data_IF_026476558997
#
_entry.id   IF_026476558997
#
_cell.length_a   1.000
_cell.length_b   1.000
_cell.length_c   1.000
_cell.angle_alpha   90.00
_cell.angle_beta   90.00
_cell.angle_gamma   90.00
#
_symmetry.space_group_name_H-M   'P 1'
#
loop_
_entity.id
_entity.type
_entity.pdbx_description
1 polymer ?
#
# COMPACT_ATOMS: atom_id res chain seq x y z
N UNK A 1 -2.81 -26.34 -19.18
CA UNK A 1 -3.16 -26.44 -18.27
C UNK A 1 -3.59 -27.18 -17.85
N UNK A 2 -4.56 -28.08 -17.88
CA UNK A 2 -5.35 -29.30 -17.54
C UNK A 2 -3.79 -29.80 -16.58
N UNK A 3 -2.94 -30.45 -17.59
CA UNK A 3 -1.85 -31.12 -16.69
C UNK A 3 -1.37 -30.82 -15.29
N UNK A 4 -1.41 -28.61 -14.93
CA UNK A 4 -0.79 -28.16 -13.93
C UNK A 4 -2.18 -28.19 -13.08
N UNK A 5 -3.49 -28.36 -13.26
CA UNK A 5 -4.34 -28.26 -12.34
C UNK A 5 -4.69 -29.86 -11.76
N UNK A 6 -4.27 -30.62 -12.39
CA UNK A 6 -4.11 -32.19 -12.10
C UNK A 6 -3.22 -32.24 -11.00
N UNK A 7 -2.03 -31.71 -11.21
CA UNK A 7 -1.07 -32.00 -10.41
C UNK A 7 -1.08 -31.20 -8.84
N UNK A 8 -1.51 -29.68 -9.36
CA UNK A 8 -2.00 -29.06 -7.68
C UNK A 8 -2.99 -29.93 -7.00
N UNK A 9 -4.02 -30.65 -7.89
CA UNK A 9 -4.95 -31.01 -7.32
C UNK A 9 -4.36 -32.67 -6.48
N UNK A 10 -3.41 -33.06 -6.47
CA UNK A 10 -2.79 -34.30 -6.14
C UNK A 10 -2.02 -33.90 -4.86
N UNK A 11 -1.90 -32.94 -5.16
CA UNK A 11 -0.72 -32.28 -4.01
C UNK A 11 -1.38 -31.08 -3.01
N UNK A 12 -2.79 -31.04 -2.95
CA UNK A 12 -3.62 -30.66 -1.87
C UNK A 12 -3.74 -29.22 -2.02
N UNK A 13 -2.89 -28.54 -3.39
CA UNK A 13 -2.82 -27.16 -3.78
C UNK A 13 -4.04 -26.20 -4.44
N UNK A 14 -4.39 -25.82 -3.78
CA UNK A 14 -5.50 -24.51 -4.39
C UNK A 14 -5.29 -23.68 -4.92
N UNK A 15 -5.50 -22.60 -5.90
CA UNK A 15 -5.65 -21.18 -6.02
C UNK A 15 -6.57 -20.27 -5.10
N UNK A 16 -6.32 -19.10 -4.82
CA UNK A 16 -7.53 -18.71 -3.70
C UNK A 16 -7.97 -17.59 -4.79
N UNK A 17 -8.90 -17.87 -5.04
CA UNK A 17 -9.96 -16.97 -6.15
C UNK A 17 -9.39 -15.61 -5.43
N UNK A 18 -9.34 -14.46 -5.77
CA UNK A 18 -9.81 -13.44 -5.10
C UNK A 18 -11.38 -12.80 -5.58
N UNK A 19 -12.13 -12.32 -4.29
CA UNK A 19 -12.89 -11.80 -4.09
C UNK A 19 -13.33 -10.56 -4.47
N UNK A 20 -13.62 -9.98 -5.64
CA UNK A 20 -14.38 -8.53 -6.55
C UNK A 20 -14.80 -7.68 -5.12
N UNK A 21 -14.25 -7.03 -4.79
CA UNK A 21 -14.95 -6.17 -3.67
C UNK A 21 -15.51 -5.01 -4.40
N UNK A 22 -16.61 -4.40 -4.36
CA UNK A 22 -17.24 -3.26 -4.95
C UNK A 22 -16.05 -1.97 -3.84
N UNK A 23 -15.64 -1.34 -4.90
CA UNK A 23 -15.33 0.04 -4.73
C UNK A 23 -15.67 0.79 -4.58
N UNK A 24 -15.17 1.80 -3.23
CA UNK A 24 -16.28 3.19 -3.13
C UNK A 24 -15.19 3.96 -2.56
N UNK A 25 -15.09 5.05 -3.83
CA UNK A 25 -14.38 6.32 -3.61
C UNK A 25 -14.49 7.52 -2.84
N UNK A 26 -13.59 7.89 -1.99
CA UNK A 26 -14.41 9.53 -1.30
C UNK A 26 -14.52 10.05 -1.80
N UNK A 27 -15.83 10.82 -1.93
CA UNK A 27 -16.28 12.06 -2.21
C UNK A 27 -16.20 13.25 -1.15
N UNK A 28 -15.15 13.35 -1.06
CA UNK A 28 -14.29 14.94 -0.24
C UNK A 28 -14.37 16.14 -1.18
N UNK A 29 -13.83 17.06 -0.37
CA UNK A 29 -13.76 18.59 -0.98
C UNK A 29 -12.63 18.56 -2.33
N UNK A 30 -12.12 18.93 -2.63
CA UNK A 30 -11.13 18.95 -3.84
C UNK A 30 -10.18 19.72 -3.79
N UNK A 31 -9.07 19.13 -3.03
CA UNK A 31 -7.72 19.60 -2.66
C UNK A 31 -6.74 19.70 -3.79
N UNK A 32 -5.78 20.40 -3.66
CA UNK A 32 -4.66 20.45 -4.75
C UNK A 32 -4.10 19.15 -5.20
N UNK A 33 -4.17 19.06 -6.33
CA UNK A 33 -3.81 17.81 -6.95
C UNK A 33 -2.65 17.41 -7.97
N UNK A 34 -1.91 16.55 -7.87
CA UNK A 34 -0.59 16.62 -8.93
C UNK A 34 -0.95 15.94 -9.98
N UNK A 35 0.00 16.00 -10.56
CA UNK A 35 0.14 15.43 -11.95
C UNK A 35 0.35 13.33 -12.39
N UNK A 36 -0.48 12.84 -12.90
CA UNK A 36 0.28 11.42 -13.40
C UNK A 36 1.48 11.40 -13.79
N UNK A 37 2.67 11.36 -12.78
CA UNK A 37 4.15 11.32 -13.57
C UNK A 37 4.62 9.73 -13.82
N UNK A 38 4.03 9.06 -13.45
CA UNK A 38 4.84 7.86 -13.62
C UNK A 38 3.95 7.24 -14.95
N UNK A 39 3.06 7.46 -15.47
CA UNK A 39 1.74 6.79 -16.74
C UNK A 39 1.91 5.33 -16.99
N UNK A 40 1.57 4.69 -15.76
CA UNK A 40 2.01 3.32 -15.44
C UNK A 40 3.36 2.81 -15.77
N UNK A 41 4.37 3.65 -15.71
CA UNK A 41 5.98 2.93 -16.12
C UNK A 41 6.47 2.72 -14.82
N UNK A 42 6.06 2.02 -13.72
CA UNK A 42 6.38 1.36 -12.34
C UNK A 42 7.45 1.14 -12.25
N UNK A 43 8.26 0.62 -12.86
CA UNK A 43 9.81 0.54 -11.99
C UNK A 43 10.84 1.93 -11.58
N UNK A 44 11.53 1.45 -10.95
CA UNK A 44 12.31 2.57 -11.09
C UNK A 44 14.03 2.30 -11.42
N UNK A 45 14.78 2.88 -11.68
CA UNK A 45 15.99 2.30 -12.46
C UNK A 45 16.98 2.32 -11.26
N UNK A 46 16.72 3.04 -10.01
CA UNK A 46 17.71 2.98 -8.77
C UNK A 46 16.69 3.25 -7.37
N UNK A 47 16.91 3.07 -6.13
CA UNK A 47 16.65 2.53 -4.74
C UNK A 47 15.40 4.08 -4.65
N UNK A 48 14.89 4.61 -4.22
CA UNK A 48 14.05 5.68 -3.88
C UNK A 48 13.88 6.72 -5.61
N UNK A 49 13.52 6.23 -6.68
CA UNK A 49 13.63 6.80 -7.81
C UNK A 49 12.00 7.27 -7.67
N UNK A 50 11.11 5.93 -7.80
CA UNK A 50 9.57 6.46 -7.95
C UNK A 50 9.43 5.42 -6.06
N UNK A 51 8.47 5.71 -5.76
CA UNK A 51 8.04 5.28 -4.72
C UNK A 51 6.55 5.58 -4.70
N UNK A 52 5.88 4.77 -4.18
CA UNK A 52 3.98 4.31 -4.13
C UNK A 52 3.67 4.75 -2.69
N UNK A 53 2.61 5.15 -2.60
CA UNK A 53 1.70 4.94 -0.98
C UNK A 53 0.62 4.77 -1.01
N UNK A 54 -0.58 4.26 -0.50
CA UNK A 54 -1.51 4.18 -0.48
C UNK A 54 -2.08 3.79 1.01
N UNK A 55 -3.53 4.27 1.45
CA UNK A 55 -3.91 3.27 2.75
C UNK A 55 -4.90 2.34 2.09
N UNK A 56 -5.36 1.29 3.25
CA UNK A 56 -5.95 0.28 3.03
C UNK A 56 -6.63 -0.25 4.30
N UNK A 57 -7.68 -0.54 4.59
CA UNK A 57 -8.51 -0.91 5.93
C UNK A 57 -8.76 -2.52 6.08
N UNK A 58 -8.33 -2.59 7.08
CA UNK A 58 -8.85 -3.76 7.93
C UNK A 58 -9.90 -3.89 8.53
N UNK A 59 -11.13 -4.66 8.76
CA UNK A 59 -12.08 -4.64 9.78
C UNK A 59 -12.18 -6.34 9.85
N UNK A 60 -11.94 -6.72 11.06
CA UNK A 60 -12.17 -7.56 12.18
C UNK A 60 -13.53 -7.88 12.57
N UNK A 61 -14.82 -9.51 12.17
CA UNK A 61 -15.95 -9.30 12.03
C UNK A 61 -16.90 -8.92 13.66
N UNK A 62 -16.27 -9.17 14.42
CA UNK A 62 -16.38 -8.87 15.88
C UNK A 62 -15.56 -7.77 16.63
N UNK A 63 -15.10 -6.79 16.05
CA UNK A 63 -14.44 -5.61 16.08
C UNK A 63 -15.15 -4.09 15.29
N UNK A 64 -15.61 -3.27 16.21
CA UNK A 64 -16.55 -2.32 15.72
C UNK A 64 -14.85 -1.34 14.92
N UNK A 65 -13.88 -1.39 15.81
CA UNK A 65 -12.77 -0.61 15.32
C UNK A 65 -11.88 -1.15 13.99
N UNK A 66 -11.57 -0.39 13.42
CA UNK A 66 -10.80 -0.96 12.27
C UNK A 66 -9.23 -0.72 12.39
N UNK A 67 -8.56 -1.38 11.85
CA UNK A 67 -7.30 -1.07 11.34
C UNK A 67 -6.76 -0.48 10.20
N UNK A 68 -5.87 0.59 10.06
CA UNK A 68 -4.81 1.18 8.34
C UNK A 68 -3.88 0.90 8.22
N UNK A 69 -4.02 0.65 6.98
CA UNK A 69 -1.79 0.26 7.03
C UNK A 69 -1.95 1.59 5.99
N UNK A 70 -0.66 1.99 6.05
CA UNK A 70 -0.15 3.32 5.19
C UNK A 70 1.40 3.01 4.84
N UNK A 71 2.09 2.43 3.69
CA UNK A 71 3.36 1.79 3.28
C UNK A 71 3.76 2.83 2.46
N UNK A 72 5.20 2.64 2.61
CA UNK A 72 5.84 3.46 1.02
C UNK A 72 6.41 1.78 0.75
N UNK A 73 6.22 1.63 -0.91
CA UNK A 73 7.05 0.96 -1.60
C UNK A 73 7.84 1.52 -2.31
N UNK A 74 9.24 0.85 -2.50
CA UNK A 74 10.20 1.36 -3.87
C UNK A 74 9.85 0.56 -5.11
N UNK A 75 9.66 1.47 -6.26
CA UNK A 75 9.13 1.00 -7.10
C UNK A 75 10.26 -0.03 -8.04
N UNK A 76 12.00 0.33 -7.51
CA UNK A 76 13.42 -0.32 -7.80
C UNK A 76 12.95 -1.71 -7.38
N UNK A 77 13.23 -2.02 -6.29
CA UNK A 77 12.42 -3.57 -5.57
C UNK A 77 11.31 -3.74 -5.14
N UNK A 78 10.52 -2.99 -5.35
CA UNK A 78 9.21 -3.75 -4.72
C UNK A 78 9.17 -3.78 -3.07
N UNK A 79 10.33 -3.38 -1.97
CA UNK A 79 10.41 -3.43 -0.98
C UNK A 79 9.60 -2.38 -0.28
N UNK A 80 8.81 -2.69 0.80
CA UNK A 80 8.58 -1.58 1.96
C UNK A 80 9.36 -1.30 2.69
N UNK A 81 9.74 0.12 2.10
CA UNK A 81 10.79 1.48 2.89
C UNK A 81 10.00 0.89 4.33
N UNK A 82 9.26 1.79 4.47
CA UNK A 82 8.53 2.29 6.20
C UNK A 82 7.01 1.64 5.80
N UNK A 83 6.35 1.66 6.89
CA UNK A 83 4.77 1.68 7.13
C UNK A 83 4.44 2.28 8.60
N UNK A 84 2.91 2.55 8.36
CA UNK A 84 2.70 3.17 9.57
C UNK A 84 1.05 2.31 10.31
N UNK A 85 0.76 1.80 11.07
CA UNK A 85 -0.76 1.04 10.99
C UNK A 85 -1.35 2.10 12.64
N UNK A 86 -2.64 2.37 12.36
CA UNK A 86 -3.49 3.57 13.47
C UNK A 86 -4.59 2.97 13.04
N UNK A 87 -5.54 2.89 14.44
CA UNK A 87 -7.03 3.19 14.80
C UNK A 87 -7.70 4.31 13.86
N UNK A 88 -7.35 5.05 13.08
CA UNK A 88 -8.03 5.69 12.33
C UNK A 88 -7.31 6.33 11.11
N UNK A 89 -7.92 6.68 9.80
CA UNK A 89 -7.20 7.08 8.96
C UNK A 89 -7.11 8.80 8.67
N UNK A 90 -6.08 9.27 9.73
CA UNK A 90 -5.80 10.40 10.02
C UNK A 90 -4.98 10.47 9.28
N UNK A 91 -4.38 12.20 9.29
CA UNK A 91 -3.42 13.22 8.65
C UNK A 91 -1.88 12.01 9.56
N UNK A 92 -1.93 12.35 10.63
CA UNK A 92 -1.26 11.89 11.55
C UNK A 92 -0.70 10.33 11.13
N UNK A 93 -1.16 9.64 11.22
CA UNK A 93 -1.00 8.57 10.14
C UNK A 93 0.21 8.69 9.15
N UNK A 94 -0.32 9.40 8.22
CA UNK A 94 0.53 9.67 7.06
C UNK A 94 1.81 10.71 6.84
N UNK A 95 1.66 11.59 8.47
CA UNK A 95 2.87 12.35 8.63
C UNK A 95 4.04 11.63 9.17
N UNK A 96 3.13 10.78 9.85
CA UNK A 96 4.19 9.93 11.07
C UNK A 96 4.66 8.62 9.66
N UNK A 97 4.90 8.40 8.65
CA UNK A 97 4.84 7.77 7.65
C UNK A 97 5.96 7.95 7.00
N UNK A 98 5.69 9.07 6.29
CA UNK A 98 6.43 10.39 5.69
C UNK A 98 7.63 10.87 6.29
N UNK A 99 7.68 10.95 7.52
CA UNK A 99 9.15 11.21 8.46
C UNK A 99 9.58 9.91 8.41
N UNK A 100 9.31 9.08 8.84
CA UNK A 100 10.09 7.46 8.65
C UNK A 100 10.76 7.05 7.68
N UNK A 101 10.08 7.14 6.29
CA UNK A 101 10.34 6.45 5.13
C UNK A 101 10.97 7.34 4.52
N UNK A 102 11.16 9.00 5.02
CA UNK A 102 11.97 10.01 4.32
C UNK A 102 12.62 10.65 5.20
N UNK A 103 13.70 9.62 5.67
CA UNK A 103 14.47 10.85 7.33
C UNK A 103 15.37 11.71 6.80
N UNK A 104 16.38 11.44 5.62
CA UNK A 104 17.57 12.52 5.12
C UNK A 104 16.91 13.90 4.44
N UNK A 105 17.73 14.54 4.71
CA UNK A 105 17.67 16.18 4.53
C UNK A 105 16.53 16.57 3.04
N UNK A 106 17.26 15.61 2.17
CA UNK A 106 17.22 15.65 0.73
C UNK A 106 16.81 14.20 -0.11
N UNK A 107 15.63 14.06 -1.10
CA UNK A 107 15.58 13.41 -1.72
C UNK A 107 15.24 13.96 -2.96
N UNK A 108 16.28 14.51 -3.91
CA UNK A 108 16.42 15.19 -5.17
C UNK A 108 16.13 14.30 -6.21
N UNK A 109 14.81 14.94 -7.34
CA UNK A 109 14.33 13.69 -7.98
C UNK A 109 13.43 12.04 -7.70
N UNK A 110 13.33 12.09 -6.34
CA UNK A 110 12.11 11.12 -6.30
C UNK A 110 11.09 11.46 -6.65
N UNK A 111 10.18 10.58 -7.33
CA UNK A 111 8.82 11.03 -7.01
C UNK A 111 7.82 9.78 -6.20
N UNK A 112 7.08 10.53 -5.00
CA UNK A 112 6.00 9.91 -4.64
C UNK A 112 4.45 10.04 -5.09
N UNK A 113 4.27 8.76 -5.55
CA UNK A 113 2.92 8.44 -6.17
C UNK A 113 2.18 7.91 -5.50
N UNK A 114 0.97 8.64 -5.46
CA UNK A 114 -0.51 7.99 -4.86
C UNK A 114 -1.67 8.12 -5.38
N UNK A 115 -2.47 7.92 -5.09
CA UNK A 115 -3.96 7.85 -5.07
C UNK A 115 -4.85 9.46 -5.00
N UNK A 116 -5.99 9.91 -5.21
CA UNK A 116 -6.42 10.85 -5.12
C UNK A 116 -7.07 11.46 -3.59
N UNK A 117 -6.64 10.62 -2.39
CA UNK A 117 -7.04 10.50 -1.20
C UNK A 117 -6.95 11.75 -0.72
N UNK A 118 -8.35 12.18 0.26
CA UNK A 118 -7.97 13.30 0.88
C UNK A 118 -7.02 13.95 1.70
N UNK A 119 -5.97 12.49 2.26
CA UNK A 119 -4.77 12.71 3.26
C UNK A 119 -3.49 13.17 2.19
N UNK A 120 -3.61 13.00 0.74
CA UNK A 120 -2.63 13.29 -0.05
C UNK A 120 -2.75 14.64 -0.84
N UNK A 121 -4.01 15.05 -0.34
CA UNK A 121 -4.56 16.64 -0.74
C UNK A 121 -4.30 17.09 -0.23
N UNK A 122 -3.71 17.42 0.99
CA UNK A 122 -3.32 18.50 1.82
C UNK A 122 -2.33 19.12 1.78
N UNK A 123 -2.18 20.17 2.64
CA UNK A 123 -1.48 21.06 2.36
C UNK A 123 0.22 20.48 3.24
N UNK A 124 0.30 20.03 4.03
CA UNK A 124 1.14 19.56 4.78
C UNK A 124 1.73 18.36 4.00
N UNK A 125 1.09 17.47 3.14
CA UNK A 125 1.45 16.66 1.86
C UNK A 125 2.46 16.76 1.71
N UNK A 126 1.94 17.83 0.64
CA UNK A 126 2.76 19.10 -0.24
C UNK A 126 4.10 19.85 0.45
N UNK A 127 3.75 20.31 0.95
CA UNK A 127 4.87 20.85 1.80
C UNK A 127 6.11 20.21 2.29
N UNK A 128 5.25 18.86 2.95
CA UNK A 128 6.66 17.91 2.91
C UNK A 128 7.51 17.92 2.15
N UNK A 129 7.00 17.03 1.03
CA UNK A 129 7.67 16.81 -0.25
C UNK A 129 8.40 17.60 -0.95
N UNK A 130 7.95 19.28 -0.82
CA UNK A 130 8.76 20.02 -1.30
C UNK A 130 9.73 20.61 -0.72
N UNK A 131 9.92 20.28 1.15
CA UNK A 131 10.88 20.81 1.78
C UNK A 131 12.06 19.52 1.69
N UNK A 132 11.50 18.33 1.44
CA UNK A 132 12.79 17.10 0.96
C UNK A 132 12.59 17.21 -0.83
N UNK A 133 12.36 17.76 -2.10
CA UNK A 133 12.73 17.46 -2.88
C UNK A 133 12.23 16.32 -3.88
N UNK A 134 11.28 15.71 -3.16
CA UNK A 134 10.27 14.87 -3.48
C UNK A 134 9.06 15.47 -4.57
N UNK A 135 8.97 15.05 -5.44
CA UNK A 135 7.97 15.08 -6.83
C UNK A 135 6.63 14.40 -6.26
N UNK A 136 5.46 15.45 -6.05
CA UNK A 136 4.50 14.51 -6.00
C UNK A 136 3.53 14.16 -7.27
N UNK A 137 2.84 12.92 -7.41
CA UNK A 137 2.44 12.36 -8.68
C UNK A 137 1.45 11.44 -8.06
N UNK A 138 -0.26 11.57 -8.51
CA UNK A 138 -0.86 11.11 -8.53
C UNK A 138 -1.76 10.28 -9.44
N UNK A 139 -2.77 9.00 -9.06
CA UNK A 139 -3.61 8.60 -10.28
C UNK A 139 -4.58 9.23 -10.79
N UNK A 140 -4.76 9.24 -12.12
CA UNK A 140 -5.91 9.59 -12.62
C UNK A 140 -7.06 9.38 -11.31
N UNK A 141 -8.58 10.17 -11.47
CA UNK A 141 -9.77 9.93 -10.96
C UNK A 141 -10.47 8.84 -11.65
N UNK A 142 -10.49 7.60 -10.96
CA UNK A 142 -11.42 6.29 -10.92
C UNK A 142 -10.74 5.68 -11.80
N UNK A 143 -9.62 5.60 -12.05
CA UNK A 143 -8.46 5.00 -13.02
C UNK A 143 -7.23 4.16 -11.72
N UNK A 144 -7.72 2.62 -11.03
CA UNK A 144 -6.97 2.19 -10.34
C UNK A 144 -5.69 1.86 -10.66
N UNK A 145 -5.90 1.37 -11.82
CA UNK A 145 -4.55 1.11 -12.46
C UNK A 145 -3.17 1.77 -12.43
N UNK A 146 -3.52 3.20 -12.61
CA UNK A 146 -2.59 4.37 -12.39
C UNK A 146 -1.64 3.80 -10.91
N UNK A 147 -1.96 2.82 -9.89
CA UNK A 147 -1.49 2.63 -8.57
C UNK A 147 -1.50 1.12 -8.24
N UNK A 148 -1.04 1.14 -9.36
CA UNK A 148 -1.01 -0.93 -9.62
C UNK A 148 0.22 -1.45 -8.76
N UNK A 149 1.15 -0.87 -8.22
CA UNK A 149 2.18 -1.56 -7.44
C UNK A 149 1.16 -1.31 -5.90
N UNK A 150 0.67 -0.60 -5.83
CA UNK A 150 -0.26 -0.93 -4.28
C UNK A 150 -1.21 -1.72 -4.08
N UNK A 151 -1.86 -1.70 -5.21
CA UNK A 151 -2.89 -2.46 -5.46
C UNK A 151 -2.52 -4.66 -5.72
N UNK A 152 -1.46 -4.49 -6.00
CA UNK A 152 -1.21 -5.89 -6.35
C UNK A 152 -0.36 -6.01 -4.87
N UNK A 153 0.73 -4.92 -4.11
CA UNK A 153 1.21 -5.41 -2.47
C UNK A 153 -0.05 -5.58 -1.88
N UNK A 154 -0.75 -4.95 -1.80
CA UNK A 154 -2.45 -5.12 -1.26
C UNK A 154 -2.79 -6.42 -1.05
N UNK A 155 -3.43 -6.57 -2.14
CA UNK A 155 -3.99 -8.08 -2.94
C UNK A 155 -3.19 -9.20 -2.54
N UNK A 156 -1.74 -9.57 -2.73
CA UNK A 156 -0.87 -10.33 -2.17
C UNK A 156 -1.42 -10.39 -0.56
N UNK A 157 -0.82 -9.15 0.16
CA UNK A 157 -0.58 -8.84 1.71
C UNK A 157 -2.29 -9.30 2.10
N UNK A 158 -3.26 -9.25 1.71
CA UNK A 158 -4.62 -9.77 2.10
C UNK A 158 -4.73 -10.74 1.83
N UNK A 159 -4.86 -11.66 0.81
CA UNK A 159 -4.81 -12.89 0.08
C UNK A 159 -4.00 -14.13 0.82
N UNK A 160 -3.05 -13.61 1.35
CA UNK A 160 -1.98 -14.84 1.83
C UNK A 160 -2.47 -14.42 3.40
N UNK A 161 -2.66 -13.38 4.25
CA UNK A 161 -2.74 -13.12 5.47
C UNK A 161 -4.14 -13.20 6.17
N UNK A 162 -4.53 -12.34 5.68
CA UNK A 162 -5.91 -11.91 5.91
C UNK A 162 -7.51 -12.72 5.45
N UNK A 163 -7.79 -12.44 4.44
CA UNK A 163 -8.73 -12.98 3.88
C UNK A 163 -9.22 -14.45 3.93
N UNK A 164 -10.21 -14.83 4.53
CA UNK A 164 -10.39 -15.86 5.46
C UNK A 164 -9.78 -16.37 6.78
N UNK A 165 -8.95 -15.84 6.89
CA UNK A 165 -8.52 -15.59 8.29
C UNK A 165 -8.71 -14.75 9.41
N UNK A 166 -9.87 -13.50 9.02
CA UNK A 166 -10.53 -12.57 10.06
C UNK A 166 -10.66 -13.27 10.94
N UNK A 167 -11.25 -14.58 11.40
CA UNK A 167 -12.10 -15.12 12.19
C UNK A 167 -10.74 -15.49 13.64
N UNK A 168 -9.56 -15.63 12.84
CA UNK A 168 -8.08 -16.11 13.70
C UNK A 168 -7.50 -15.35 14.73
N UNK A 169 -8.24 -13.71 14.22
CA UNK A 169 -7.36 -12.43 14.89
C UNK A 169 -8.83 -12.23 16.04
N UNK A 170 -8.29 -12.54 17.41
CA UNK A 170 -8.89 -12.35 18.48
C UNK A 170 -9.28 -10.73 18.80
N UNK A 171 -7.69 -9.81 18.41
CA UNK A 171 -7.82 -7.99 18.88
C UNK A 171 -6.98 -7.83 17.58
N UNK A 172 -7.43 -6.66 17.28
CA UNK A 172 -6.63 -5.72 16.33
C UNK A 172 -5.14 -5.70 16.99
N UNK A 173 -4.55 -6.11 18.05
CA UNK A 173 -3.51 -5.89 18.09
C UNK A 173 -2.60 -7.37 17.38
N UNK A 174 -3.48 -8.21 17.63
CA UNK A 174 -2.81 -9.78 16.79
C UNK A 174 -2.88 -9.22 15.44
N UNK A 175 -3.52 -8.93 14.36
CA UNK A 175 -3.58 -8.21 13.22
C UNK A 175 -2.56 -7.15 13.10
N UNK A 176 -2.49 -6.32 14.24
CA UNK A 176 -1.02 -5.53 13.63
C UNK A 176 0.61 -6.39 13.52
N UNK A 177 0.50 -7.12 14.77
CA UNK A 177 1.92 -8.35 14.98
C UNK A 177 1.68 -8.98 14.09
N UNK A 178 0.51 -9.50 13.21
CA UNK A 178 0.73 -10.43 12.20
C UNK A 178 1.28 -9.32 10.71
N UNK A 179 0.38 -7.91 10.90
CA UNK A 179 0.83 -7.20 9.68
C UNK A 179 2.24 -7.05 9.19
N UNK A 180 2.61 -6.58 10.59
CA UNK A 180 4.28 -6.42 10.74
C UNK A 180 5.71 -7.58 10.58
N UNK A 181 5.19 -8.87 10.95
CA UNK A 181 5.61 -9.89 10.51
C UNK A 181 5.70 -10.49 9.06
N UNK A 182 4.16 -10.13 8.16
CA UNK A 182 3.98 -10.22 7.35
C UNK A 182 4.97 -9.38 6.22
N UNK A 183 4.86 -7.82 6.54
CA UNK A 183 6.06 -7.26 6.26
C UNK A 183 7.61 -7.22 5.92
N UNK A 184 7.84 -7.68 6.81
CA UNK A 184 9.42 -8.58 7.20
C UNK A 184 9.80 -9.36 6.63
N UNK A 185 8.07 -10.79 6.66
CA UNK A 185 8.75 -11.67 5.43
C UNK A 185 8.72 -11.50 4.43
N UNK A 186 7.97 -10.67 3.83
CA UNK A 186 7.49 -9.92 2.36
C UNK A 186 8.97 -9.32 1.84
N UNK A 187 9.50 -8.56 2.80
CA UNK A 187 10.64 -7.66 2.21
C UNK A 187 11.89 -8.73 2.34
N UNK A 188 11.70 -9.59 3.18
CA UNK A 188 13.28 -10.42 3.73
C UNK A 188 13.63 -12.05 3.16
N UNK A 189 12.02 -12.66 2.89
CA UNK A 189 12.15 -14.06 2.70
C UNK A 189 11.28 -14.31 1.24
N UNK A 190 10.53 -13.19 0.73
CA UNK A 190 9.98 -13.75 -0.47
C UNK A 190 10.82 -13.29 -1.57
N UNK A 191 11.00 -14.14 -2.79
CA UNK A 191 11.43 -13.21 -4.04
C UNK A 191 10.86 -12.86 -4.57
N UNK A 192 11.33 -11.47 -5.03
CA UNK A 192 10.28 -10.46 -5.94
C UNK A 192 10.91 -10.80 -7.27
N UNK A 193 10.34 -11.60 -8.14
CA UNK A 193 10.43 -11.36 -9.58
C UNK A 193 10.21 -10.37 -10.88
#
# INVERSE_FOLDING_TARGET
HKKVQRLMKLMGLAARTRCKRKYSSYKGEIGKKADNLIQRQFEGAKPYEKCYTDVTEFALPNIREKLYLSPVLDGYNSEIIEFTLSRSPDLKQIQTMLKKAFPDDSYQGTILHSDQGWQYQHQYYYQFLEDKGIQPSMSRKGNSPDNGMMESFFGILKSEMFYGYEKMFHSLEQLEQAIVDYIDDYNNKLIKV
#
